data_IF_900205642294
#
_entry.id   IF_900205642294
#
_cell.length_a   1.000
_cell.length_b   1.000
_cell.length_c   1.000
_cell.angle_alpha   90.00
_cell.angle_beta   90.00
_cell.angle_gamma   90.00
#
_symmetry.space_group_name_H-M   'P 1'
#
loop_
_entity.id
_entity.type
_entity.pdbx_description
1 polymer ?
#
# COMPACT_ATOMS: atom_id res chain seq x y z
N UNK A 1 -10.24 -2.48 17.68
CA UNK A 1 -11.07 -1.55 17.34
C UNK A 1 -12.77 -1.97 17.45
N UNK A 2 -13.17 -2.81 17.69
CA UNK A 2 -14.04 -3.64 18.00
C UNK A 2 -14.93 -3.66 19.62
N UNK A 3 -13.34 -3.49 20.03
CA UNK A 3 -13.03 -3.13 22.20
C UNK A 3 -13.45 -2.08 22.32
N UNK A 4 -12.72 -1.16 21.33
CA UNK A 4 -12.80 0.59 21.97
C UNK A 4 -14.14 1.50 21.48
N UNK A 5 -14.72 1.97 22.89
CA UNK A 5 -16.09 2.50 22.52
C UNK A 5 -16.04 3.82 22.16
N UNK A 6 -17.03 4.19 21.73
CA UNK A 6 -17.07 6.21 21.67
C UNK A 6 -18.64 6.29 21.26
N UNK A 7 -19.44 7.60 21.70
CA UNK A 7 -20.57 7.50 22.10
C UNK A 7 -21.48 6.58 21.78
N UNK A 8 -21.31 5.43 22.92
CA UNK A 8 -22.10 4.23 23.25
C UNK A 8 -22.31 3.45 22.16
N UNK A 9 -20.99 3.25 21.18
CA UNK A 9 -20.82 1.98 20.23
C UNK A 9 -19.71 1.89 19.79
N UNK A 10 -19.35 0.89 19.21
CA UNK A 10 -17.81 0.01 18.76
C UNK A 10 -17.50 0.99 18.12
N UNK A 11 -16.12 1.60 17.80
CA UNK A 11 -15.47 2.54 16.62
C UNK A 11 -15.90 1.71 15.16
N UNK A 12 -15.48 0.12 15.06
CA UNK A 12 -15.93 -0.42 14.36
C UNK A 12 -17.89 -0.19 13.20
N UNK A 13 -18.33 0.62 14.50
CA UNK A 13 -19.89 0.50 13.85
C UNK A 13 -20.02 2.00 13.34
N UNK A 14 -19.01 2.54 12.76
CA UNK A 14 -18.97 4.47 12.30
C UNK A 14 -18.88 3.80 10.55
N UNK A 15 -19.73 4.36 9.84
CA UNK A 15 -19.94 4.12 8.35
C UNK A 15 -18.51 4.93 8.04
N UNK A 16 -17.82 5.91 8.55
CA UNK A 16 -16.38 6.06 8.19
C UNK A 16 -15.00 5.07 7.88
N UNK A 17 -15.34 4.49 8.94
CA UNK A 17 -14.07 3.42 9.76
C UNK A 17 -14.33 2.12 9.00
N UNK A 18 -15.77 1.88 8.89
CA UNK A 18 -16.09 0.84 7.65
C UNK A 18 -15.84 1.07 6.27
N UNK A 19 -15.94 2.48 6.15
CA UNK A 19 -15.46 2.29 4.68
C UNK A 19 -13.50 2.50 4.46
N UNK A 20 -13.24 2.88 5.96
CA UNK A 20 -11.83 2.56 5.45
C UNK A 20 -10.84 1.36 5.41
N UNK A 21 -11.59 0.61 6.27
CA UNK A 21 -11.51 -1.27 6.66
C UNK A 21 -11.76 -1.74 5.06
N UNK A 22 -12.77 -0.95 4.33
CA UNK A 22 -13.13 -2.02 2.71
C UNK A 22 -12.23 -1.44 1.88
N UNK A 23 -12.01 -0.23 2.01
CA UNK A 23 -10.86 0.44 0.73
C UNK A 23 -9.46 -0.11 1.44
N UNK A 24 -8.86 -0.28 2.56
CA UNK A 24 -7.56 -1.59 3.08
C UNK A 24 -8.36 -2.60 2.35
N UNK A 25 -9.09 -3.50 2.53
CA UNK A 25 -9.07 -4.93 2.40
C UNK A 25 -9.20 -4.98 0.96
N UNK A 26 -9.87 -4.11 0.00
CA UNK A 26 -9.81 -4.13 -1.48
C UNK A 26 -8.46 -3.72 -1.75
N UNK A 27 -7.80 -2.87 -1.73
CA UNK A 27 -6.14 -2.50 -2.29
C UNK A 27 -5.34 -3.85 -1.37
N UNK A 28 -5.51 -4.54 -0.55
CA UNK A 28 -4.72 -5.43 -0.18
C UNK A 28 -4.83 -7.01 -1.01
N UNK A 29 -6.11 -6.97 -1.32
CA UNK A 29 -6.28 -8.25 -1.96
C UNK A 29 -6.11 -8.20 -3.50
N UNK A 30 -6.34 -6.71 -4.28
CA UNK A 30 -6.22 -6.91 -5.56
C UNK A 30 -4.54 -6.69 -5.48
N UNK A 31 -3.88 -6.27 -4.82
CA UNK A 31 -2.20 -6.07 -4.38
C UNK A 31 -1.42 -7.53 -4.54
N UNK A 32 -2.14 -8.80 -3.88
CA UNK A 32 -1.82 -9.83 -3.30
C UNK A 32 -2.34 -10.60 -4.80
N UNK A 33 -3.32 -10.10 -5.47
CA UNK A 33 -3.31 -11.46 -6.78
C UNK A 33 -1.93 -10.27 -7.93
N UNK A 34 -2.37 -9.60 -8.01
CA UNK A 34 -1.19 -9.04 -8.91
C UNK A 34 0.23 -9.62 -8.26
N UNK A 35 0.80 -9.38 -6.87
CA UNK A 35 2.48 -10.15 -6.77
C UNK A 35 2.08 -11.37 -7.23
N UNK A 36 0.83 -12.22 -6.97
CA UNK A 36 0.95 -13.76 -7.01
C UNK A 36 1.27 -14.00 -8.73
N UNK A 37 0.59 -12.82 -9.34
CA UNK A 37 0.93 -13.36 -10.79
C UNK A 37 2.26 -13.21 -11.48
N UNK A 38 2.41 -12.24 -10.68
CA UNK A 38 4.16 -11.45 -10.98
C UNK A 38 5.10 -12.66 -10.76
N UNK A 39 4.70 -13.41 -9.69
CA UNK A 39 5.50 -14.74 -9.18
C UNK A 39 5.41 -16.11 -9.60
N UNK A 40 4.03 -16.54 -10.51
CA UNK A 40 4.39 -17.14 -11.26
C UNK A 40 4.84 -17.11 -12.42
N UNK A 41 4.37 -15.89 -13.32
CA UNK A 41 5.31 -15.39 -14.42
C UNK A 41 6.80 -15.39 -14.21
N UNK A 42 7.15 -15.32 -12.91
CA UNK A 42 8.85 -15.49 -12.38
C UNK A 42 9.38 -17.08 -12.27
N UNK A 43 8.63 -17.77 -11.91
CA UNK A 43 8.38 -18.98 -11.90
C UNK A 43 8.47 -19.73 -13.90
N UNK A 44 7.95 -18.98 -14.39
CA UNK A 44 7.88 -19.92 -15.71
C UNK A 44 9.06 -18.93 -16.79
N UNK A 45 9.48 -18.12 -16.43
CA UNK A 45 10.78 -17.36 -17.09
C UNK A 45 9.77 -16.12 -18.39
N UNK A 46 8.99 -15.90 -17.70
CA UNK A 46 8.16 -14.73 -18.45
C UNK A 46 7.89 -13.81 -17.81
N UNK A 47 8.81 -13.30 -16.59
CA UNK A 47 8.97 -11.77 -15.84
C UNK A 47 9.63 -10.83 -16.82
N UNK A 48 9.10 -9.79 -17.09
CA UNK A 48 9.72 -8.52 -17.40
C UNK A 48 9.62 -7.70 -16.54
N UNK A 49 10.84 -6.39 -16.47
CA UNK A 49 10.88 -5.54 -15.16
C UNK A 49 9.76 -4.88 -15.45
N UNK A 50 8.68 -4.25 -16.27
CA UNK A 50 8.08 -3.90 -16.64
C UNK A 50 6.83 -4.23 -14.66
N UNK A 51 6.57 -5.10 -15.22
CA UNK A 51 5.71 -6.38 -14.16
C UNK A 51 6.05 -5.94 -12.69
N UNK A 52 7.17 -6.00 -12.40
CA UNK A 52 8.02 -5.55 -11.33
C UNK A 52 8.09 -4.64 -11.17
N UNK A 53 7.96 -3.36 -11.96
CA UNK A 53 7.66 -1.66 -11.85
C UNK A 53 6.37 -1.72 -11.12
N UNK A 54 5.84 -2.14 -11.88
CA UNK A 54 4.11 -2.22 -11.65
C UNK A 54 3.32 -2.64 -10.12
N UNK A 55 3.88 -4.09 -10.00
CA UNK A 55 3.71 -4.28 -8.70
C UNK A 55 4.11 -3.47 -7.45
N UNK A 56 5.80 -3.38 -7.27
CA UNK A 56 6.58 -2.60 -6.52
C UNK A 56 5.57 -1.09 -6.25
N UNK A 57 5.56 -0.41 -7.14
CA UNK A 57 5.27 1.12 -7.02
C UNK A 57 3.57 0.78 -6.61
N UNK A 58 2.81 0.07 -7.04
CA UNK A 58 1.14 0.04 -6.74
C UNK A 58 1.50 -0.58 -4.74
N UNK A 59 2.11 -1.80 -4.37
CA UNK A 59 1.91 -2.07 -2.74
C UNK A 59 3.19 -0.87 -2.04
N UNK A 60 3.77 -0.95 -2.82
CA UNK A 60 4.54 0.54 -1.60
C UNK A 60 3.58 1.58 -1.19
N UNK A 61 3.07 1.85 -2.55
CA UNK A 61 2.26 3.09 -2.29
C UNK A 61 0.62 2.50 -1.35
N UNK A 62 0.27 1.75 -1.70
CA UNK A 62 -1.07 1.34 -1.29
C UNK A 62 -0.96 0.86 0.35
N UNK A 63 0.81 0.20 0.26
CA UNK A 63 0.70 -0.23 1.72
C UNK A 63 0.92 1.01 2.72
N UNK A 64 1.55 2.04 2.37
CA UNK A 64 2.43 3.67 3.20
C UNK A 64 0.73 4.42 3.14
N UNK A 65 -0.53 4.20 2.19
CA UNK A 65 -2.07 4.68 2.51
C UNK A 65 -2.20 4.10 3.53
N UNK A 66 -2.72 2.96 3.50
CA UNK A 66 -2.93 2.18 4.35
C UNK A 66 -2.52 2.32 5.65
N UNK A 67 -1.12 2.12 5.60
CA UNK A 67 -0.66 2.65 6.89
C UNK A 67 -1.23 3.93 7.91
N UNK A 68 -1.00 5.02 6.76
CA UNK A 68 -1.12 6.11 7.45
C UNK A 68 -2.93 6.08 8.10
N UNK A 69 -3.72 5.21 6.72
CA UNK A 69 -5.33 5.26 7.71
C UNK A 69 -5.53 4.84 8.75
N UNK A 70 -4.85 3.31 8.91
CA UNK A 70 -4.91 2.61 10.01
C UNK A 70 -4.35 4.12 11.29
N UNK A 71 -3.15 4.20 11.19
CA UNK A 71 -2.98 5.29 12.20
C UNK A 71 -3.40 6.70 12.60
N UNK A 72 -4.44 7.14 11.68
CA UNK A 72 -5.60 7.78 12.02
C UNK A 72 -6.80 7.51 13.01
N UNK A 73 -6.94 5.95 12.06
CA UNK A 73 -8.07 5.13 12.99
C UNK A 73 -7.98 5.06 14.65
N UNK A 74 -6.61 4.90 14.74
CA UNK A 74 -6.00 4.89 16.34
C UNK A 74 -5.80 6.15 17.00
N UNK A 75 -6.34 7.20 16.42
CA UNK A 75 -6.47 8.79 17.42
C UNK A 75 -5.19 8.91 18.13
N UNK A 76 -5.62 9.40 19.19
CA UNK A 76 -4.14 9.72 19.77
C UNK A 76 -3.20 8.21 20.50
N UNK A 77 -4.04 7.21 19.98
CA UNK A 77 -2.68 5.71 20.64
C UNK A 77 -2.08 5.67 19.23
N UNK A 78 -2.54 6.31 18.28
CA UNK A 78 -1.84 5.90 16.81
C UNK A 78 -0.47 6.97 16.86
N UNK A 79 0.15 7.38 18.06
CA UNK A 79 1.19 7.98 17.94
C UNK A 79 2.03 7.32 18.97
N UNK A 80 1.72 6.02 19.75
CA UNK A 80 2.40 5.59 20.79
C UNK A 80 2.89 4.79 20.24
N UNK A 81 4.05 4.16 21.34
CA UNK A 81 4.77 3.26 20.39
C UNK A 81 4.21 1.57 21.01
N UNK A 82 3.23 1.73 21.71
CA UNK A 82 2.40 0.18 21.87
C UNK A 82 1.56 0.19 20.90
N UNK A 83 1.14 0.54 19.94
CA UNK A 83 0.48 0.47 18.53
C UNK A 83 1.70 0.41 17.49
N UNK A 84 1.90 -0.83 16.70
CA UNK A 84 2.69 -0.99 15.78
C UNK A 84 2.74 0.08 14.83
N UNK A 85 1.84 0.59 14.57
CA UNK A 85 1.27 1.14 12.88
C UNK A 85 2.04 2.48 13.03
N UNK A 86 2.55 3.06 13.72
CA UNK A 86 3.30 4.16 13.87
C UNK A 86 4.50 3.75 13.04
N UNK A 87 5.29 2.66 13.95
CA UNK A 87 6.58 2.34 13.36
C UNK A 87 6.53 1.76 11.82
N UNK A 88 5.14 0.50 11.55
CA UNK A 88 4.92 0.48 9.61
C UNK A 88 5.22 1.93 9.03
N UNK A 89 4.30 2.44 9.56
CA UNK A 89 3.67 3.79 8.90
C UNK A 89 5.22 4.44 8.17
N UNK A 90 6.58 4.65 9.37
CA UNK A 90 7.81 5.15 9.30
C UNK A 90 8.43 3.94 8.62
N UNK A 91 8.31 3.09 8.27
CA UNK A 91 8.90 2.23 7.81
C UNK A 91 8.76 1.93 6.32
N UNK A 92 7.69 2.42 6.11
CA UNK A 92 6.92 2.41 4.63
C UNK A 92 7.24 3.67 3.69
N UNK A 93 7.45 4.91 4.68
CA UNK A 93 8.02 5.94 3.87
C UNK A 93 9.65 5.71 2.91
N UNK A 94 10.16 4.89 4.05
CA UNK A 94 11.54 4.19 3.69
C UNK A 94 11.39 3.37 2.28
N UNK A 95 10.45 2.52 2.55
CA UNK A 95 10.07 1.14 1.08
C UNK A 95 9.76 2.15 -0.03
N UNK A 96 8.88 2.91 0.17
CA UNK A 96 8.24 3.59 -0.71
C UNK A 96 9.60 4.54 -1.89
N UNK A 97 10.47 5.11 -1.13
CA UNK A 97 11.82 5.52 -1.60
C UNK A 97 12.94 4.62 -2.22
N UNK A 98 13.07 4.04 -1.43
CA UNK A 98 14.42 2.89 -1.97
C UNK A 98 13.81 1.94 -3.16
N UNK A 99 15.01 1.61 -3.85
CA UNK A 99 15.15 0.31 -4.74
C UNK A 99 13.97 0.85 -5.88
N UNK A 100 14.05 2.23 -6.30
CA UNK A 100 13.42 3.24 -7.38
C UNK A 100 11.94 3.69 -6.81
N UNK A 101 12.08 4.76 -7.26
CA UNK A 101 10.74 5.55 -6.58
C UNK A 101 9.85 5.27 -6.93
N UNK A 102 8.48 5.61 -6.57
CA UNK A 102 7.13 5.92 -7.04
C UNK A 102 7.13 6.42 -8.45
N UNK A 103 7.82 7.84 -8.83
CA UNK A 103 7.77 8.12 -10.02
C UNK A 103 8.58 7.80 -10.57
N UNK A 104 9.83 7.22 -10.52
CA UNK A 104 10.84 6.10 -11.66
C UNK A 104 10.22 5.21 -12.09
N UNK A 105 9.35 4.24 -11.24
CA UNK A 105 8.38 3.35 -11.65
C UNK A 105 7.59 3.57 -12.77
N UNK A 106 6.78 5.10 -11.93
CA UNK A 106 5.85 5.72 -13.24
C UNK A 106 6.67 5.79 -14.23
N UNK A 107 7.52 6.45 -14.76
CA UNK A 107 8.24 7.08 -16.00
C UNK A 107 8.76 5.56 -16.91
N UNK A 108 9.09 4.59 -16.57
CA UNK A 108 9.32 2.94 -16.70
C UNK A 108 8.27 2.58 -17.32
N UNK A 109 6.83 2.50 -17.02
CA UNK A 109 5.48 2.14 -17.44
C UNK A 109 5.18 2.80 -18.17
N UNK A 110 5.39 4.36 -18.30
CA UNK A 110 5.20 5.29 -19.27
C UNK A 110 6.01 4.88 -20.22
N UNK A 111 7.34 4.76 -19.99
CA UNK A 111 7.86 4.05 -21.25
C UNK A 111 7.40 3.01 -21.92
N UNK A 112 7.13 2.14 -21.08
CA UNK A 112 6.71 0.61 -22.01
C UNK A 112 5.05 0.73 -22.80
N UNK A 113 4.24 1.73 -22.12
CA UNK A 113 2.93 2.06 -22.78
C UNK A 113 3.30 2.95 -24.41
N UNK A 114 3.96 3.95 -23.92
CA UNK A 114 4.37 4.80 -25.14
C UNK A 114 5.63 4.39 -26.12
N UNK A 115 6.35 4.05 -25.65
CA UNK A 115 7.76 3.61 -26.79
C UNK A 115 8.96 4.92 -26.47
N UNK A 116 8.36 5.79 -25.93
CA UNK A 116 9.22 7.21 -25.53
C UNK A 116 9.19 6.81 -24.36
N UNK A 117 11.06 8.01 -24.25
CA UNK A 117 11.93 7.79 -23.04
C UNK A 117 11.36 9.26 -22.53
N UNK A 118 11.08 9.36 -21.09
CA UNK A 118 10.72 10.51 -20.41
C UNK A 118 11.96 11.02 -19.59
N UNK A 119 12.52 10.30 -19.18
CA UNK A 119 13.86 10.81 -17.97
C UNK A 119 15.18 10.57 -18.78
N UNK A 120 16.16 10.87 -18.02
CA UNK A 120 17.69 10.88 -18.86
C UNK A 120 18.57 10.28 -17.85
#
# INVERSE_FOLDING_TARGET
MTMRKQFGKPLAQFQLIQLKFADMLTEINLGLQGCLRVSRLKDEGKVIPEHISLVKRNSCGKALEIARKSRDILGGNGIVDEYHIMRHAANLETVNTYEGTHDVHALILGKAVTGLQAFK
#
